data_IF_597418299314
#
_entry.id   IF_597418299314
#
_cell.length_a   1.000
_cell.length_b   1.000
_cell.length_c   1.000
_cell.angle_alpha   90.00
_cell.angle_beta   90.00
_cell.angle_gamma   90.00
#
_symmetry.space_group_name_H-M   'P 1'
#
loop_
_entity.id
_entity.type
_entity.pdbx_description
1 polymer ?
#
# COMPACT_ATOMS: atom_id res chain seq x y z
N UNK A 1 43.30 -18.08 8.23
CA UNK A 1 41.72 -17.17 8.43
C UNK A 1 41.44 -17.30 6.79
N UNK A 2 41.47 -18.22 5.90
CA UNK A 2 40.91 -18.31 4.70
C UNK A 2 39.24 -18.11 4.64
N UNK A 3 38.18 -18.23 5.64
CA UNK A 3 36.79 -18.62 5.22
C UNK A 3 36.03 -17.26 5.93
N UNK A 4 37.09 -15.68 5.84
CA UNK A 4 35.94 -14.37 6.30
C UNK A 4 35.97 -13.52 4.58
N UNK A 5 36.57 -14.28 3.73
CA UNK A 5 36.46 -13.83 2.39
C UNK A 5 34.77 -14.45 1.56
N UNK A 6 34.61 -15.43 2.20
CA UNK A 6 33.47 -15.83 1.28
C UNK A 6 32.27 -15.94 2.55
N UNK A 7 32.50 -15.44 3.40
CA UNK A 7 31.50 -15.12 4.40
C UNK A 7 31.09 -13.92 3.89
N UNK A 8 32.14 -12.78 4.01
CA UNK A 8 31.47 -11.16 3.39
C UNK A 8 30.96 -11.49 2.00
N UNK A 9 31.62 -11.87 0.99
CA UNK A 9 30.57 -12.03 -0.20
C UNK A 9 29.13 -12.48 -0.25
N UNK A 10 29.02 -13.73 0.65
CA UNK A 10 27.46 -14.00 0.90
C UNK A 10 26.60 -12.58 2.03
N UNK A 11 27.24 -12.15 2.67
CA UNK A 11 26.60 -10.73 3.76
C UNK A 11 26.24 -10.03 2.18
N UNK A 12 27.12 -9.62 1.82
CA UNK A 12 26.77 -8.65 0.56
C UNK A 12 25.75 -8.79 -1.07
N UNK A 13 26.09 -10.08 -1.13
CA UNK A 13 24.72 -10.86 -1.72
C UNK A 13 23.32 -10.75 -1.23
N UNK A 14 23.29 -11.03 -0.08
CA UNK A 14 22.29 -11.33 0.79
C UNK A 14 21.64 -9.63 0.97
N UNK A 15 22.25 -8.49 1.09
CA UNK A 15 22.40 -7.04 1.21
C UNK A 15 21.58 -6.50 0.08
N UNK A 16 22.32 -7.26 -1.24
CA UNK A 16 21.68 -6.47 -2.55
C UNK A 16 20.69 -6.96 -3.00
N UNK A 17 20.52 -8.62 -2.84
CA UNK A 17 18.77 -9.18 -2.62
C UNK A 17 17.76 -8.29 -2.05
N UNK A 18 18.21 -8.27 -0.53
CA UNK A 18 17.01 -7.61 0.57
C UNK A 18 16.72 -6.24 -0.15
N UNK A 19 18.18 -5.60 0.11
CA UNK A 19 17.33 -3.92 -0.84
C UNK A 19 17.02 -4.03 -3.02
N UNK A 20 17.18 -5.10 -3.85
CA UNK A 20 16.65 -4.84 -4.79
C UNK A 20 15.19 -5.46 -4.68
N UNK A 21 14.52 -6.66 -4.05
CA UNK A 21 13.87 -7.06 -3.26
C UNK A 21 12.61 -6.43 -3.09
N UNK A 22 13.03 -5.17 -1.68
CA UNK A 22 12.29 -4.43 -1.00
C UNK A 22 12.33 -3.05 -1.93
N UNK A 23 12.96 -2.67 -3.20
CA UNK A 23 12.94 -1.46 -4.00
C UNK A 23 11.80 -2.42 -5.11
N UNK A 24 11.58 -3.05 -5.60
CA UNK A 24 10.51 -3.93 -6.30
C UNK A 24 9.27 -4.35 -5.99
N UNK A 25 9.19 -4.97 -4.87
CA UNK A 25 8.00 -5.41 -3.37
C UNK A 25 7.90 -4.18 -2.65
N UNK A 26 8.79 -2.93 -2.71
CA UNK A 26 7.84 -1.91 -2.21
C UNK A 26 7.36 -1.17 -3.30
N UNK A 27 6.40 -2.10 -3.99
CA UNK A 27 5.31 -1.45 -4.08
C UNK A 27 4.81 -0.65 -2.96
N UNK A 28 5.03 0.89 -3.42
CA UNK A 28 4.41 1.88 -2.37
C UNK A 28 2.97 1.51 -2.56
N UNK A 29 2.57 1.29 -1.59
CA UNK A 29 0.75 0.80 -1.22
C UNK A 29 0.37 2.16 -1.48
N UNK A 30 0.25 2.98 -2.72
CA UNK A 30 -0.07 3.96 -3.40
C UNK A 30 -1.73 4.10 -2.43
N UNK A 31 -1.82 3.83 -1.50
CA UNK A 31 -2.93 4.37 -0.67
C UNK A 31 -4.20 5.67 -1.58
N UNK A 32 -3.09 6.30 -2.15
CA UNK A 32 -3.71 7.15 -3.11
C UNK A 32 -3.90 7.43 -3.63
N UNK A 33 -4.57 6.68 -4.76
CA UNK A 33 -5.33 6.19 -5.98
C UNK A 33 -6.40 5.47 -5.94
N UNK A 34 -6.48 5.16 -4.78
CA UNK A 34 -7.98 3.86 -4.65
C UNK A 34 -9.04 5.33 -4.67
N UNK A 35 -9.31 5.38 -6.28
CA UNK A 35 -11.14 6.26 -6.15
C UNK A 35 -11.98 4.93 -5.68
N UNK A 36 -12.91 5.19 -4.69
CA UNK A 36 -14.18 4.53 -4.88
C UNK A 36 -15.14 5.13 -5.11
N UNK A 37 -16.32 4.84 -5.40
CA UNK A 37 -17.58 5.11 -5.77
C UNK A 37 -18.43 4.78 -4.27
N UNK A 38 -19.42 6.20 -4.06
CA UNK A 38 -20.03 6.45 -3.38
C UNK A 38 -21.44 5.44 -3.57
N UNK A 39 -21.81 4.57 -2.38
CA UNK A 39 -22.90 3.48 -2.75
C UNK A 39 -24.23 3.81 -3.33
N UNK A 40 -24.41 5.43 -2.46
CA UNK A 40 -25.87 6.10 -2.71
C UNK A 40 -26.22 6.92 -3.48
N UNK A 41 -24.96 7.72 -3.80
CA UNK A 41 -24.97 8.65 -5.46
C UNK A 41 -23.82 8.56 -6.54
N UNK A 42 -23.07 7.38 -6.25
CA UNK A 42 -22.79 6.93 -7.30
C UNK A 42 -21.34 7.44 -7.51
N UNK A 43 -21.06 8.64 -7.00
CA UNK A 43 -19.82 9.73 -6.90
C UNK A 43 -18.64 8.89 -6.82
N UNK A 44 -17.69 9.09 -7.63
CA UNK A 44 -16.00 8.71 -7.19
C UNK A 44 -15.65 9.66 -6.27
N UNK A 45 -14.96 9.33 -5.71
CA UNK A 45 -14.24 10.21 -4.68
C UNK A 45 -12.83 9.51 -3.97
N UNK A 46 -11.82 10.23 -3.52
CA UNK A 46 -10.83 9.54 -3.26
C UNK A 46 -11.13 8.84 -1.65
N UNK A 47 -10.17 7.36 -1.63
CA UNK A 47 -10.06 6.44 -0.35
C UNK A 47 -10.17 7.35 1.12
N UNK A 48 -9.07 8.52 1.06
CA UNK A 48 -9.35 9.30 2.37
C UNK A 48 -10.25 10.51 2.59
N UNK A 49 -11.89 10.14 1.63
CA UNK A 49 -12.65 11.47 1.47
C UNK A 49 -13.93 10.39 1.80
N UNK A 50 -13.77 8.95 1.97
CA UNK A 50 -14.90 8.14 2.04
C UNK A 50 -15.03 8.12 3.41
N UNK A 51 -16.28 8.31 3.70
CA UNK A 51 -17.00 7.78 5.04
C UNK A 51 -17.57 6.36 5.42
N UNK A 52 -16.48 5.21 5.80
CA UNK A 52 -17.09 4.00 6.03
C UNK A 52 -17.95 3.77 7.28
N UNK A 53 -19.12 3.42 6.95
CA UNK A 53 -20.34 3.04 7.80
C UNK A 53 -21.12 1.85 7.05
N UNK A 54 -21.48 1.07 8.37
CA UNK A 54 -22.06 -0.58 7.95
C UNK A 54 -21.68 -1.49 6.72
N UNK A 55 -20.57 -0.87 6.36
CA UNK A 55 -20.05 -1.98 5.43
C UNK A 55 -19.72 -1.38 4.15
N UNK A 56 -20.49 -0.03 4.29
CA UNK A 56 -20.63 0.98 3.04
C UNK A 56 -19.64 2.16 2.44
N UNK A 57 -19.11 2.39 1.57
CA UNK A 57 -18.38 3.73 1.67
C UNK A 57 -19.21 5.08 0.95
N UNK A 58 -19.11 5.92 1.41
CA UNK A 58 -19.92 7.36 1.65
C UNK A 58 -19.25 8.44 1.13
N UNK A 59 -19.28 9.22 0.59
CA UNK A 59 -18.91 10.54 0.20
C UNK A 59 -19.12 11.92 1.40
N UNK A 60 -20.10 11.27 1.65
CA UNK A 60 -20.66 12.62 2.52
C UNK A 60 -21.70 12.01 3.69
N UNK A 61 -21.82 12.77 5.21
CA UNK A 61 -22.56 12.57 6.08
C UNK A 61 -24.29 12.23 5.74
N UNK A 62 -24.80 12.87 4.88
CA UNK A 62 -25.83 12.81 4.38
C UNK A 62 -26.22 11.51 3.80
N UNK A 63 -25.10 11.15 2.63
CA UNK A 63 -25.01 10.05 2.12
C UNK A 63 -25.22 8.54 2.96
N UNK A 64 -24.21 8.69 4.68
CA UNK A 64 -23.99 7.41 5.12
C UNK A 64 -25.68 7.75 6.73
N UNK A 65 -26.24 9.01 6.12
CA UNK A 65 -27.58 8.75 7.50
C UNK A 65 -28.94 8.65 6.31
N UNK A 66 -28.79 8.50 5.12
CA UNK A 66 -30.06 8.23 3.88
C UNK A 66 -30.16 6.98 4.30
#
# INVERSE_FOLDING_TARGET
MPLIIPFIIYIFIKLVRTHISNILFSKHKDKNERILSCEVCGTYVHESLVIKKYGGGYYSKECSNS
#
